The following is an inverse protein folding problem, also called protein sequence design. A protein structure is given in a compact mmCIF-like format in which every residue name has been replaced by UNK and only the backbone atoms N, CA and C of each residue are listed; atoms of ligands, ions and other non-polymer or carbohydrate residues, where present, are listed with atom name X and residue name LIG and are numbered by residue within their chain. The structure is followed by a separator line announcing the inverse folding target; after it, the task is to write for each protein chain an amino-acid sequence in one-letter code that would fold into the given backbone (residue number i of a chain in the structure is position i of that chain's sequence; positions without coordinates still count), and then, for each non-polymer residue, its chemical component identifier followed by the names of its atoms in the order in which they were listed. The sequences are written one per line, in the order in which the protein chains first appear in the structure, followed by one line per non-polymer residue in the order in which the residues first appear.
data_IF_997544972631
#
_entry.id   IF_997544972631
#
_cell.length_a   1.000
_cell.length_b   1.000
_cell.length_c   1.000
_cell.angle_alpha   90.00
_cell.angle_beta   90.00
_cell.angle_gamma   90.00
#
_symmetry.space_group_name_H-M   'P 1'
#
loop_
_entity.id
_entity.type
_entity.pdbx_description
1 polymer ?
#
# COMPACT_ATOMS: atom_id res chain seq x y z
N UNK A 1 -75.47 -33.24 51.63
CA UNK A 1 -74.98 -32.57 52.85
C UNK A 1 -74.19 -31.16 51.86
N UNK A 2 -74.25 -30.33 52.03
CA UNK A 2 -73.63 -28.59 52.32
C UNK A 2 -73.42 -28.88 50.52
N UNK A 3 -73.64 -27.60 49.85
CA UNK A 3 -73.74 -26.65 49.19
C UNK A 3 -71.98 -25.78 49.60
N UNK A 4 -71.11 -25.03 48.80
CA UNK A 4 -71.75 -23.53 47.82
C UNK A 4 -70.67 -23.27 47.11
N UNK A 5 -71.18 -22.22 46.97
CA UNK A 5 -70.76 -20.77 46.41
C UNK A 5 -70.20 -20.58 44.86
N UNK A 6 -70.63 -19.56 44.24
CA UNK A 6 -70.48 -18.58 43.46
C UNK A 6 -69.34 -18.11 43.54
N UNK A 7 -68.10 -17.46 42.53
CA UNK A 7 -67.26 -16.82 41.85
C UNK A 7 -68.03 -16.34 40.75
N UNK A 8 -67.37 -14.60 41.28
CA UNK A 8 -67.58 -13.91 40.09
C UNK A 8 -66.28 -13.56 40.00
N UNK A 9 -66.09 -12.38 38.36
CA UNK A 9 -64.98 -11.99 38.04
C UNK A 9 -64.54 -12.55 36.89
N UNK A 10 -64.45 -11.97 35.74
CA UNK A 10 -63.51 -10.58 35.32
C UNK A 10 -64.19 -10.03 34.11
N UNK A 11 -64.82 -8.94 33.94
CA UNK A 11 -65.05 -8.10 32.60
C UNK A 11 -63.61 -7.59 32.14
N UNK A 12 -63.37 -8.11 30.78
CA UNK A 12 -62.21 -7.51 29.64
C UNK A 12 -61.92 -6.13 29.80
N UNK A 13 -60.66 -5.29 29.83
CA UNK A 13 -60.62 -4.13 29.33
C UNK A 13 -59.69 -4.39 28.00
N UNK A 14 -59.37 -4.20 26.50
CA UNK A 14 -59.97 -3.16 26.39
C UNK A 14 -58.58 -2.68 25.45
N UNK A 15 -59.20 -3.08 23.90
CA UNK A 15 -58.72 -2.92 22.12
C UNK A 15 -58.38 -1.54 22.32
N UNK A 16 -58.20 -0.57 22.79
CA UNK A 16 -57.84 0.81 22.50
C UNK A 16 -56.04 1.17 22.85
N UNK A 17 -55.15 0.83 22.47
CA UNK A 17 -54.02 1.10 23.01
C UNK A 17 -53.10 0.65 21.63
N UNK A 18 -53.26 0.30 20.71
CA UNK A 18 -52.56 -0.04 19.37
C UNK A 18 -51.87 0.49 18.36
N UNK A 19 -52.96 1.75 18.18
CA UNK A 19 -52.67 2.30 17.23
C UNK A 19 -51.64 3.57 17.41
N UNK A 20 -51.12 3.77 18.46
CA UNK A 20 -50.38 4.79 18.81
C UNK A 20 -49.15 4.46 18.85
N UNK A 21 -48.79 3.21 19.80
CA UNK A 21 -46.96 2.37 19.23
C UNK A 21 -46.97 1.93 17.85
N UNK A 22 -48.06 1.77 17.14
CA UNK A 22 -47.62 1.61 15.35
C UNK A 22 -47.11 2.27 14.95
N UNK A 23 -47.91 3.40 14.49
CA UNK A 23 -47.77 5.23 14.51
C UNK A 23 -46.02 5.37 15.07
N UNK A 24 -45.57 5.21 16.14
CA UNK A 24 -44.41 5.77 16.95
C UNK A 24 -43.32 4.68 16.49
N UNK A 25 -43.98 3.45 16.29
CA UNK A 25 -42.66 2.31 15.59
C UNK A 25 -42.47 2.37 14.00
N UNK A 26 -43.31 3.08 13.14
CA UNK A 26 -43.42 3.29 11.66
C UNK A 26 -42.23 4.28 11.13
N UNK A 27 -42.62 5.58 12.25
CA UNK A 27 -42.11 7.12 12.27
C UNK A 27 -40.27 6.55 13.16
N UNK A 28 -40.18 5.95 13.84
CA UNK A 28 -38.64 5.46 13.88
C UNK A 28 -37.94 4.50 13.38
N UNK A 29 -38.54 3.88 12.46
CA UNK A 29 -38.33 2.88 11.15
C UNK A 29 -37.65 4.04 10.00
N UNK A 30 -38.91 5.19 9.66
CA UNK A 30 -38.51 6.01 8.54
C UNK A 30 -37.67 6.81 8.76
N UNK A 31 -37.30 7.39 9.99
CA UNK A 31 -36.06 8.29 10.46
C UNK A 31 -34.91 7.24 10.65
N UNK A 32 -34.61 6.39 11.05
CA UNK A 32 -33.65 5.40 10.85
C UNK A 32 -33.38 4.86 9.12
N UNK A 33 -34.22 4.63 8.88
CA UNK A 33 -33.79 4.48 7.12
C UNK A 33 -33.18 6.35 6.24
N UNK A 34 -34.10 6.88 6.58
CA UNK A 34 -33.39 9.10 6.49
C UNK A 34 -31.98 8.70 6.72
N UNK A 35 -31.55 8.31 8.04
CA UNK A 35 -30.84 8.42 8.26
C UNK A 35 -29.33 7.78 7.80
N UNK A 36 -29.67 6.50 7.59
CA UNK A 36 -28.69 5.44 6.26
C UNK A 36 -28.56 6.25 4.90
N UNK A 37 -29.62 6.62 4.47
CA UNK A 37 -30.09 7.19 3.50
C UNK A 37 -29.09 8.16 2.94
N UNK A 38 -28.79 9.33 3.96
CA UNK A 38 -27.66 10.33 4.11
C UNK A 38 -26.25 10.13 4.43
N UNK A 39 -26.33 9.03 5.42
CA UNK A 39 -25.13 8.63 5.73
C UNK A 39 -24.48 7.65 4.45
N UNK A 40 -25.27 7.05 3.56
CA UNK A 40 -24.40 6.43 2.51
C UNK A 40 -24.29 7.70 1.32
N UNK A 41 -25.13 8.68 1.18
CA UNK A 41 -25.24 10.30 0.34
C UNK A 41 -23.98 10.55 0.94
N UNK A 42 -23.50 10.81 1.82
CA UNK A 42 -22.65 11.68 2.35
C UNK A 42 -21.11 10.70 2.15
N UNK A 43 -21.15 9.80 2.46
CA UNK A 43 -19.57 8.99 2.03
C UNK A 43 -19.41 8.73 1.02
N UNK A 44 -20.00 8.26 0.20
CA UNK A 44 -20.45 8.46 -1.53
C UNK A 44 -19.79 9.46 -1.82
N UNK A 45 -19.76 10.85 -1.50
CA UNK A 45 -19.19 11.94 -1.78
C UNK A 45 -18.31 12.86 -1.81
N UNK A 46 -17.69 11.96 -0.07
CA UNK A 46 -15.95 12.89 0.17
C UNK A 46 -15.25 11.21 -0.08
N UNK A 47 -15.22 9.81 -0.92
CA UNK A 47 -14.30 8.89 -1.70
C UNK A 47 -13.98 9.91 -3.42
N UNK A 48 -14.73 11.16 -3.70
CA UNK A 48 -14.90 11.20 -5.03
C UNK A 48 -13.64 12.22 -5.10
N UNK A 49 -13.49 12.71 -3.93
CA UNK A 49 -11.92 14.03 -3.98
C UNK A 49 -10.67 13.72 -4.36
N UNK A 50 -10.47 12.55 -4.60
CA UNK A 50 -8.97 11.92 -4.94
C UNK A 50 -8.87 12.38 -6.56
N UNK A 51 -8.45 13.15 -7.21
CA UNK A 51 -8.55 13.12 -8.62
C UNK A 51 -7.18 12.34 -8.75
N UNK A 52 -7.33 11.16 -9.48
CA UNK A 52 -6.41 10.12 -10.29
C UNK A 52 -5.30 11.15 -10.61
N UNK A 53 -3.91 10.89 -10.32
CA UNK A 53 -2.47 11.15 -10.64
C UNK A 53 -2.49 10.88 -12.41
N UNK A 54 -2.13 12.27 -12.93
CA UNK A 54 -1.68 12.25 -14.24
C UNK A 54 -0.84 10.86 -14.90
N UNK A 55 -1.03 10.61 -16.16
CA UNK A 55 -0.27 9.07 -16.62
C UNK A 55 1.13 9.32 -16.30
N UNK A 56 1.56 8.23 -15.91
CA UNK A 56 3.50 8.80 -15.65
C UNK A 56 4.28 8.75 -16.60
N UNK A 57 3.36 7.79 -18.00
CA UNK A 57 3.53 7.54 -19.65
C UNK A 57 3.20 8.83 -20.18
N UNK A 58 2.45 9.65 -20.05
CA UNK A 58 1.86 10.88 -20.78
C UNK A 58 2.15 11.95 -19.56
N UNK A 59 3.22 12.69 -19.07
CA UNK A 59 3.42 13.38 -17.78
C UNK A 59 2.45 14.40 -18.46
N UNK A 60 1.01 14.69 -17.52
CA UNK A 60 0.50 16.05 -17.69
C UNK A 60 1.12 17.06 -18.53
N UNK A 61 0.43 17.14 -19.73
CA UNK A 61 0.86 18.85 -20.42
C UNK A 61 0.77 20.09 -19.06
N UNK A 62 1.30 20.39 -19.13
CA UNK A 62 1.13 22.41 -18.46
C UNK A 62 -0.38 22.60 -18.91
N UNK A 63 -0.96 23.06 -17.87
CA UNK A 63 -2.48 23.36 -17.76
C UNK A 63 -2.36 24.37 -19.40
N UNK A 64 -1.34 25.38 -18.61
CA UNK A 64 -1.15 26.35 -19.90
C UNK A 64 -0.86 26.00 -21.21
N UNK A 65 0.23 25.16 -21.54
CA UNK A 65 0.40 24.53 -22.88
C UNK A 65 -0.87 23.91 -23.62
N UNK A 66 -1.85 22.96 -23.11
CA UNK A 66 -2.86 22.89 -23.93
C UNK A 66 -3.86 23.81 -24.60
N UNK A 67 -3.64 25.01 -24.00
CA UNK A 67 -4.31 26.30 -24.18
C UNK A 67 -3.79 27.16 -25.64
N UNK A 68 -2.68 26.60 -25.87
CA UNK A 68 -1.80 27.61 -27.04
C UNK A 68 -2.29 27.52 -28.31
N UNK A 69 -3.02 26.60 -28.54
CA UNK A 69 -3.57 26.86 -29.91
C UNK A 69 -5.12 26.33 -29.75
N UNK A 70 -6.02 27.17 -30.29
CA UNK A 70 -7.55 26.70 -30.30
C UNK A 70 -7.53 25.88 -31.82
N UNK A 71 -7.73 24.56 -31.51
CA UNK A 71 -7.77 23.37 -32.45
C UNK A 71 -9.13 22.69 -32.24
N UNK A 72 -9.30 22.01 -33.17
CA UNK A 72 -10.64 21.12 -32.82
C UNK A 72 -10.57 19.91 -33.80
N UNK A 73 -10.32 18.70 -33.62
CA UNK A 73 -10.21 17.47 -34.71
C UNK A 73 -11.88 17.43 -34.69
N UNK A 74 -13.13 17.54 -34.08
CA UNK A 74 -14.46 16.90 -34.35
C UNK A 74 -14.64 17.79 -35.49
N UNK A 75 -14.39 19.45 -35.84
CA UNK A 75 -15.05 20.53 -36.43
C UNK A 75 -14.01 20.25 -37.93
N UNK A 76 -12.53 19.44 -38.08
CA UNK A 76 -11.33 18.92 -39.16
C UNK A 76 -12.23 17.58 -39.63
N UNK A 77 -12.42 16.76 -39.04
CA UNK A 77 -13.09 15.94 -38.85
C UNK A 77 -14.79 15.53 -39.47
N UNK A 78 -15.28 16.50 -39.04
CA UNK A 78 -17.16 16.49 -40.51
C UNK A 78 -17.01 17.84 -41.17
N UNK A 79 -15.41 17.83 -41.91
CA UNK A 79 -15.08 18.08 -43.02
C UNK A 79 -14.52 17.04 -43.98
N UNK A 80 -14.49 16.11 -43.33
CA UNK A 80 -13.94 15.07 -44.36
C UNK A 80 -12.13 15.27 -44.47
N UNK A 81 -11.63 15.77 -43.31
CA UNK A 81 -10.22 16.22 -43.35
C UNK A 81 -9.31 14.85 -43.14
N UNK A 82 -9.05 14.15 -43.98
CA UNK A 82 -8.42 12.78 -43.66
C UNK A 82 -7.21 13.22 -42.39
N UNK A 83 -6.44 12.46 -41.41
CA UNK A 83 -5.38 12.42 -40.73
C UNK A 83 -4.10 12.98 -40.93
N UNK A 84 -3.92 12.25 -42.13
CA UNK A 84 -2.66 12.57 -42.84
C UNK A 84 -2.11 13.94 -43.32
N UNK A 85 -3.48 14.50 -43.57
CA UNK A 85 -3.32 15.62 -44.46
C UNK A 85 -2.35 16.57 -43.23
N UNK A 86 -2.73 16.62 -42.22
CA UNK A 86 -1.62 17.30 -41.07
C UNK A 86 -0.92 16.88 -40.21
N UNK A 87 -1.32 15.17 -39.75
CA UNK A 87 0.21 14.39 -39.34
C UNK A 87 1.20 13.74 -40.51
N UNK A 88 1.55 14.71 -41.64
CA UNK A 88 2.24 14.06 -42.37
C UNK A 88 3.64 13.45 -42.10
N UNK A 89 3.81 13.10 -41.30
CA UNK A 89 5.43 11.65 -40.73
C UNK A 89 4.86 11.07 -39.73
N UNK A 90 2.96 10.84 -39.48
CA UNK A 90 2.87 9.71 -38.58
C UNK A 90 3.60 8.69 -39.37
N UNK A 91 3.09 8.46 -40.59
CA UNK A 91 3.13 6.65 -40.99
C UNK A 91 4.73 6.27 -41.48
N UNK A 92 5.53 7.52 -41.05
CA UNK A 92 7.49 6.81 -41.22
C UNK A 92 7.86 7.06 -40.18
N UNK A 93 7.07 7.56 -38.84
CA UNK A 93 7.83 7.64 -38.00
C UNK A 93 8.60 6.59 -37.29
N UNK A 94 9.80 6.58 -36.46
CA UNK A 94 10.16 5.31 -36.36
C UNK A 94 10.33 5.23 -34.37
N UNK A 95 10.05 6.34 -33.99
CA UNK A 95 10.30 6.73 -32.65
C UNK A 95 8.96 7.26 -32.03
N UNK A 96 8.65 6.49 -30.53
CA UNK A 96 7.76 7.76 -29.98
C UNK A 96 7.76 9.01 -29.44
N UNK A 97 9.30 9.54 -29.50
CA UNK A 97 10.00 10.75 -29.15
C UNK A 97 9.85 11.66 -30.57
N UNK A 98 9.25 11.29 -31.63
CA UNK A 98 9.00 12.21 -32.87
C UNK A 98 8.16 12.57 -32.25
N UNK A 99 8.62 14.40 -32.56
CA UNK A 99 7.47 15.09 -32.78
C UNK A 99 6.58 15.19 -34.16
N UNK A 100 5.39 14.28 -33.94
CA UNK A 100 4.05 14.08 -34.95
C UNK A 100 3.09 15.53 -35.06
N UNK A 101 3.33 16.37 -34.11
CA UNK A 101 2.44 17.43 -34.38
C UNK A 101 2.39 18.26 -35.49
N UNK A 102 1.13 18.30 -36.03
CA UNK A 102 1.38 19.25 -37.38
C UNK A 102 2.28 20.85 -37.14
N UNK A 103 3.34 20.71 -38.24
CA UNK A 103 3.88 21.91 -38.29
C UNK A 103 2.20 23.15 -38.95
N UNK A 104 2.79 24.59 -38.41
CA UNK A 104 2.25 25.92 -39.33
C UNK A 104 1.80 25.61 -40.90
N UNK A 105 2.82 24.73 -41.71
CA UNK A 105 2.76 24.59 -43.22
C UNK A 105 1.41 23.86 -42.88
N UNK A 106 1.16 22.60 -42.05
CA UNK A 106 0.08 21.88 -42.75
C UNK A 106 -1.34 22.93 -42.46
N UNK A 107 -1.77 23.79 -41.70
CA UNK A 107 -2.81 24.45 -41.47
C UNK A 107 -2.69 25.49 -42.62
N UNK A 108 -1.42 26.20 -43.56
CA UNK A 108 -1.55 27.07 -44.22
C UNK A 108 -2.02 26.61 -45.43
N UNK A 109 -1.89 25.47 -46.10
CA UNK A 109 -2.85 24.78 -47.23
C UNK A 109 -4.46 25.35 -47.30
N UNK A 110 -4.64 25.52 -46.04
CA UNK A 110 -6.07 25.72 -45.79
C UNK A 110 -6.47 27.10 -45.22
N UNK A 111 -5.52 27.78 -44.13
CA UNK A 111 -6.08 28.77 -43.17
C UNK A 111 -4.79 29.87 -43.60
N UNK A 112 -4.85 30.69 -45.15
CA UNK A 112 -4.14 31.46 -45.52
C UNK A 112 -3.45 32.47 -44.15
N UNK A 113 -1.88 32.40 -43.93
CA UNK A 113 -1.47 33.35 -42.69
C UNK A 113 -0.56 34.76 -43.56
N UNK A 114 -0.90 35.32 -43.49
CA UNK A 114 -0.39 36.85 -43.49
C UNK A 114 0.23 37.26 -42.55
N UNK A 115 1.26 37.79 -42.60
CA UNK A 115 2.21 37.83 -41.06
C UNK A 115 2.43 39.46 -41.18
N UNK A 116 1.97 39.64 -42.70
CA UNK A 116 2.52 41.43 -42.78
C UNK A 116 0.70 42.46 -42.54
N UNK A 117 0.10 41.48 -42.64
CA UNK A 117 -1.11 42.36 -42.77
C UNK A 117 -2.45 42.01 -41.56
N UNK A 118 -1.44 41.21 -40.69
CA UNK A 118 -2.17 40.49 -39.63
C UNK A 118 -2.21 41.16 -38.74
N UNK A 119 -3.81 41.35 -37.73
CA UNK A 119 -4.15 42.46 -36.52
C UNK A 119 -3.48 41.40 -35.32
N UNK A 120 -4.06 41.55 -34.35
CA UNK A 120 -3.95 40.87 -32.92
C UNK A 120 -4.76 39.65 -33.12
N UNK A 121 -6.24 40.08 -32.96
CA UNK A 121 -7.62 39.71 -33.93
C UNK A 121 -7.43 38.72 -34.43
N UNK A 122 -6.64 38.69 -35.76
CA UNK A 122 -6.78 37.77 -36.43
C UNK A 122 -5.85 36.54 -35.77
N UNK A 123 -4.13 36.86 -35.32
CA UNK A 123 -3.57 35.88 -35.03
C UNK A 123 -4.58 35.23 -33.38
N UNK A 124 -5.16 35.94 -32.99
CA UNK A 124 -5.85 35.73 -31.29
C UNK A 124 -7.18 34.19 -32.47
N UNK A 125 -7.15 34.15 -33.40
CA UNK A 125 -7.98 33.46 -33.92
C UNK A 125 -7.87 31.83 -33.36
N UNK A 126 -6.56 31.39 -33.75
CA UNK A 126 -5.78 30.07 -33.90
C UNK A 126 -4.79 30.43 -32.13
N UNK A 127 -4.36 31.99 -32.14
CA UNK A 127 -3.40 31.48 -30.59
C UNK A 127 -4.18 31.84 -29.83
N UNK A 128 -4.71 31.00 -28.35
CA UNK A 128 -4.99 31.57 -27.37
C UNK A 128 -4.37 32.16 -26.45
N UNK A 129 -5.07 33.33 -26.12
CA UNK A 129 -4.41 34.57 -25.15
C UNK A 129 -2.84 35.45 -26.22
N UNK A 130 -3.19 35.49 -27.89
CA UNK A 130 -1.87 36.83 -28.47
C UNK A 130 -2.02 37.29 -27.92
N UNK A 131 -1.16 38.08 -27.67
CA UNK A 131 -0.92 39.68 -27.30
C UNK A 131 0.35 40.14 -28.43
N UNK A 132 0.43 41.00 -28.77
CA UNK A 132 1.84 41.54 -29.54
C UNK A 132 2.78 41.61 -28.64
N UNK A 133 3.97 41.08 -28.94
CA UNK A 133 5.03 41.33 -28.11
C UNK A 133 5.13 40.61 -27.22
N UNK A 134 3.85 39.70 -27.00
CA UNK A 134 4.12 38.78 -26.07
C UNK A 134 4.57 37.17 -26.77
N UNK A 135 5.36 36.50 -25.35
CA UNK A 135 5.82 34.84 -25.94
C UNK A 135 4.71 34.50 -26.99
N UNK A 136 5.22 33.20 -27.32
CA UNK A 136 3.85 32.84 -28.16
C UNK A 136 4.51 31.32 -27.30
N UNK A 137 2.92 31.10 -26.71
CA UNK A 137 3.26 29.58 -25.72
C UNK A 137 2.83 28.44 -27.36
N UNK A 138 4.58 27.62 -27.04
CA UNK A 138 4.28 26.42 -27.82
C UNK A 138 3.19 25.55 -27.74
N UNK A 139 2.33 24.05 -28.59
CA UNK A 139 1.84 23.19 -28.02
C UNK A 139 2.96 22.33 -27.80
N UNK A 140 3.32 21.59 -27.16
CA UNK A 140 4.58 20.63 -27.07
C UNK A 140 4.06 18.99 -26.11
N UNK A 141 4.14 18.34 -26.79
CA UNK A 141 3.44 17.15 -26.10
C UNK A 141 5.22 16.75 -25.69
N UNK A 142 4.81 16.35 -24.31
CA UNK A 142 6.45 15.58 -23.51
C UNK A 142 6.53 14.23 -24.53
N UNK A 143 7.24 13.53 -24.83
CA UNK A 143 7.91 11.94 -25.27
C UNK A 143 7.47 10.95 -24.46
N UNK A 144 6.99 9.96 -24.86
CA UNK A 144 6.05 9.03 -23.75
C UNK A 144 7.34 8.28 -24.05
N UNK A 145 7.54 7.70 -22.47
CA UNK A 145 8.43 6.36 -22.00
C UNK A 145 8.06 5.30 -22.34
N UNK A 146 7.75 4.76 -23.85
CA UNK A 146 7.78 3.98 -24.44
C UNK A 146 8.65 3.43 -25.78
N UNK A 147 8.59 2.44 -25.86
CA UNK A 147 9.37 2.20 -27.82
C UNK A 147 8.01 2.15 -28.53
N UNK A 148 8.08 2.65 -29.10
CA UNK A 148 6.84 2.67 -30.17
C UNK A 148 7.57 3.15 -31.82
N UNK A 149 7.07 2.49 -32.82
CA UNK A 149 7.29 2.57 -34.25
C UNK A 149 6.06 2.68 -34.82
N UNK A 150 5.27 4.15 -35.57
CA UNK A 150 4.46 4.31 -36.27
C UNK A 150 4.25 3.73 -37.66
N UNK A 151 5.33 3.44 -37.97
CA UNK A 151 6.01 3.02 -39.02
C UNK A 151 5.73 1.28 -39.44
N UNK A 152 6.24 0.88 -38.23
CA UNK A 152 5.56 -0.86 -38.26
C UNK A 152 4.51 -1.18 -37.89
N UNK A 153 3.61 0.15 -37.68
CA UNK A 153 1.82 0.10 -37.45
C UNK A 153 1.52 0.31 -38.38
N UNK A 154 2.06 1.01 -39.89
CA UNK A 154 1.35 1.89 -40.74
C UNK A 154 0.19 1.38 -41.32
N UNK A 155 0.25 0.14 -41.67
CA UNK A 155 -1.24 -0.87 -41.70
C UNK A 155 -1.98 -0.88 -40.79
N UNK A 156 -2.35 -0.57 -39.39
CA UNK A 156 -3.15 -0.13 -38.82
C UNK A 156 -4.11 1.07 -38.54
N UNK A 157 -5.15 1.34 -38.91
CA UNK A 157 -6.28 2.02 -38.81
C UNK A 157 -5.87 3.10 -37.58
N UNK A 158 -5.82 4.54 -37.68
CA UNK A 158 -5.56 5.24 -36.37
C UNK A 158 -6.44 5.43 -35.69
N UNK A 159 -7.61 5.14 -35.79
CA UNK A 159 -8.87 5.06 -34.87
C UNK A 159 -8.14 3.75 -33.52
N UNK A 160 -7.85 3.14 -34.40
CA UNK A 160 -7.84 1.43 -33.55
C UNK A 160 -6.92 1.84 -32.45
N UNK A 161 -6.13 3.15 -31.95
CA UNK A 161 -5.03 3.63 -31.18
C UNK A 161 -5.75 4.50 -30.26
N UNK A 162 -5.37 5.89 -31.36
CA UNK A 162 -5.84 7.13 -31.18
C UNK A 162 -7.85 7.15 -30.67
N UNK A 163 -8.44 7.40 -29.77
CA UNK A 163 -9.92 7.77 -29.61
C UNK A 163 -10.11 8.93 -30.27
N UNK A 164 -10.66 8.85 -31.31
CA UNK A 164 -11.23 10.51 -32.49
C UNK A 164 -12.39 10.01 -32.00
N UNK A 165 -12.49 10.65 -30.87
CA UNK A 165 -14.32 11.48 -30.38
C UNK A 165 -15.55 11.58 -31.12
N UNK A 166 -16.36 11.22 -32.02
CA UNK A 166 -17.38 11.58 -32.74
C UNK A 166 -18.07 11.85 -31.88
N UNK A 167 -18.27 13.52 -32.10
CA UNK A 167 -19.73 13.33 -31.90
C UNK A 167 -20.50 13.88 -30.56
N UNK A 168 -19.56 13.71 -29.17
CA UNK A 168 -19.58 14.67 -27.93
C UNK A 168 -18.48 15.58 -27.48
N UNK A 169 -19.35 16.65 -27.66
CA UNK A 169 -19.04 17.96 -27.26
C UNK A 169 -17.18 17.56 -26.27
N UNK A 170 -16.48 18.22 -26.61
CA UNK A 170 -15.50 18.61 -25.09
C UNK A 170 -16.25 19.38 -24.09
N UNK A 171 -16.83 18.47 -23.25
CA UNK A 171 -17.28 19.40 -22.26
C UNK A 171 -16.31 20.41 -21.13
N UNK A 172 -17.03 21.78 -21.17
CA UNK A 172 -15.77 22.55 -20.66
C UNK A 172 -15.35 21.92 -19.66
N UNK A 173 -14.29 22.06 -19.67
CA UNK A 173 -13.90 21.77 -18.18
C UNK A 173 -14.04 22.25 -16.72
N UNK A 174 -15.26 21.41 -16.17
CA UNK A 174 -15.57 22.11 -15.41
C UNK A 174 -17.26 21.57 -14.58
N UNK A 175 -17.80 20.67 -15.51
CA UNK A 175 -19.14 20.33 -15.81
C UNK A 175 -19.32 19.10 -14.10
N UNK A 176 -19.89 19.33 -13.47
CA UNK A 176 -20.03 18.38 -12.23
C UNK A 176 -20.96 17.36 -12.17
N UNK A 177 -19.76 16.18 -11.64
CA UNK A 177 -20.58 15.00 -12.85
C UNK A 177 -19.51 14.64 -13.96
N UNK A 178 -18.71 15.07 -14.79
CA UNK A 178 -17.39 14.55 -15.20
C UNK A 178 -16.85 13.81 -14.91
N UNK A 179 -16.57 12.42 -14.95
CA UNK A 179 -15.85 11.86 -14.45
C UNK A 179 -14.17 12.35 -14.16
N UNK A 180 -13.28 12.39 -12.91
CA UNK A 180 -12.31 13.09 -13.14
C UNK A 180 -11.18 13.13 -14.31
N UNK A 181 -10.90 13.87 -15.26
CA UNK A 181 -9.95 13.79 -15.81
C UNK A 181 -8.66 13.61 -15.74
N UNK A 182 -8.33 12.69 -15.21
CA UNK A 182 -7.15 11.43 -15.20
C UNK A 182 -7.30 10.45 -16.25
N UNK A 183 -8.00 10.55 -17.11
CA UNK A 183 -7.83 9.30 -18.15
C UNK A 183 -6.57 10.23 -18.49
N UNK A 184 -5.77 9.58 -19.42
CA UNK A 184 -4.37 10.10 -20.05
C UNK A 184 -4.78 11.34 -21.38
N UNK A 185 -4.14 12.53 -21.69
CA UNK A 185 -4.76 13.50 -22.69
C UNK A 185 -5.56 13.01 -23.70
N UNK A 186 -6.60 13.28 -23.86
CA UNK A 186 -7.48 13.08 -24.78
C UNK A 186 -6.84 12.59 -26.12
N UNK A 187 -7.50 11.86 -26.49
CA UNK A 187 -6.62 10.31 -27.93
C UNK A 187 -6.05 10.38 -27.62
N UNK A 188 -4.84 9.27 -26.78
CA UNK A 188 -3.70 8.92 -26.67
C UNK A 188 -4.12 7.32 -26.59
N UNK A 189 -3.34 6.35 -26.89
CA UNK A 189 -3.81 4.87 -26.85
C UNK A 189 -3.18 4.73 -25.18
N UNK A 190 -3.72 3.76 -24.55
CA UNK A 190 -3.59 3.21 -23.20
C UNK A 190 -2.85 1.38 -23.26
N UNK A 191 -1.94 0.89 -22.80
CA UNK A 191 -1.93 0.27 -22.93
C UNK A 191 -2.44 -1.28 -23.28
N UNK A 192 -3.89 -0.82 -22.57
CA UNK A 192 -4.72 -2.12 -22.82
C UNK A 192 -5.04 -1.91 -24.93
N UNK A 193 -4.79 -0.72 -25.18
CA UNK A 193 -5.42 -0.61 -26.70
C UNK A 193 -3.99 -1.46 -27.38
N UNK A 194 -2.63 -1.36 -26.83
CA UNK A 194 -1.77 -1.92 -27.23
C UNK A 194 -1.66 -3.82 -27.31
N UNK A 195 -2.36 -4.65 -25.91
CA UNK A 195 -2.61 -5.20 -25.72
C UNK A 195 -4.14 -6.53 -26.07
N UNK A 196 -4.95 -5.20 -26.68
CA UNK A 196 -5.89 -5.97 -27.74
C UNK A 196 -5.65 -7.19 -28.81
N UNK A 197 -4.28 -6.32 -29.27
CA UNK A 197 -3.65 -7.03 -30.83
C UNK A 197 -2.14 -7.98 -30.15
N UNK A 198 -1.50 -7.66 -29.01
CA UNK A 198 -0.51 -8.33 -28.86
C UNK A 198 -0.88 -8.93 -27.34
N UNK A 199 -1.65 -9.52 -26.80
CA UNK A 199 -1.86 -9.77 -25.59
C UNK A 199 -1.57 -11.58 -25.78
N UNK A 200 -1.69 -11.97 -26.71
CA UNK A 200 -1.20 -13.98 -26.91
C UNK A 200 0.16 -13.87 -26.60
N UNK A 201 1.23 -13.36 -27.02
CA UNK A 201 2.81 -13.35 -27.07
C UNK A 201 2.58 -13.57 -28.45
N UNK A 202 2.27 -13.73 -29.06
CA UNK A 202 2.53 -14.11 -30.87
C UNK A 202 3.76 -12.94 -31.67
N UNK A 203 3.82 -12.16 -31.17
CA UNK A 203 4.96 -11.21 -31.54
C UNK A 203 5.94 -10.42 -30.52
N UNK A 204 5.38 -10.91 -28.99
CA UNK A 204 6.04 -9.84 -28.00
C UNK A 204 6.20 -10.97 -26.52
N UNK A 205 7.68 -11.27 -26.75
CA UNK A 205 7.91 -12.19 -25.18
C UNK A 205 8.07 -11.89 -23.89
N UNK A 206 8.03 -10.32 -24.24
CA UNK A 206 8.87 -9.42 -23.33
C UNK A 206 8.32 -8.32 -23.20
N UNK A 207 8.17 -7.57 -21.82
CA UNK A 207 7.48 -6.40 -21.42
C UNK A 207 8.43 -5.23 -22.05
N UNK A 208 9.66 -5.68 -22.00
CA UNK A 208 10.50 -4.65 -22.59
C UNK A 208 10.91 -4.27 -23.47
N UNK A 209 10.04 -4.87 -24.98
CA UNK A 209 10.04 -4.54 -26.03
C UNK A 209 8.83 -3.20 -26.52
N UNK A 210 8.10 -3.15 -25.07
CA UNK A 210 7.23 -1.64 -25.37
C UNK A 210 7.58 -0.82 -24.35
N UNK A 211 8.28 -0.96 -23.59
CA UNK A 211 8.80 -0.39 -22.00
C UNK A 211 10.31 -0.15 -22.42
N UNK A 212 10.92 0.87 -21.89
CA UNK A 212 12.29 1.08 -21.70
C UNK A 212 12.53 0.29 -21.03
N UNK A 213 13.84 -0.38 -20.39
CA UNK A 213 14.40 -1.37 -19.74
C UNK A 213 15.60 -0.71 -19.19
N UNK A 214 16.03 -1.25 -17.60
CA UNK A 214 17.18 -1.09 -17.12
C UNK A 214 18.03 -1.91 -17.66
N UNK A 215 19.94 -1.23 -17.13
CA UNK A 215 20.76 -2.38 -17.18
C UNK A 215 20.43 -3.87 -17.02
N UNK A 216 19.81 -4.31 -16.22
CA UNK A 216 19.59 -5.45 -16.04
C UNK A 216 18.61 -6.24 -16.63
N UNK A 217 17.57 -5.81 -17.74
CA UNK A 217 16.63 -6.10 -18.65
C UNK A 217 15.65 -6.32 -18.06
N UNK A 218 15.03 -5.61 -16.79
CA UNK A 218 14.02 -5.30 -16.69
C UNK A 218 12.88 -3.80 -16.95
N UNK A 219 12.01 -3.57 -16.90
CA UNK A 219 11.38 -2.59 -17.03
C UNK A 219 12.15 -1.58 -15.90
N UNK A 220 12.49 -0.12 -17.07
CA UNK A 220 12.48 0.89 -15.91
C UNK A 220 11.42 1.44 -15.64
N UNK A 221 10.93 1.61 -14.34
CA UNK A 221 9.98 1.95 -13.18
C UNK A 221 9.99 3.56 -13.00
N UNK A 222 11.68 3.73 -13.30
CA UNK A 222 11.81 5.10 -12.83
C UNK A 222 11.88 6.05 -13.73
N UNK A 223 11.11 6.46 -14.07
CA UNK A 223 11.15 7.48 -14.98
C UNK A 223 11.43 9.27 -14.94
N UNK A 224 12.49 9.98 -16.15
CA UNK A 224 12.89 11.10 -15.64
C UNK A 224 14.07 11.56 -14.40
N UNK A 225 14.64 10.38 -13.80
CA UNK A 225 16.14 10.64 -13.26
C UNK A 225 17.14 10.42 -14.00
N UNK A 226 18.12 11.60 -14.32
CA UNK A 226 19.70 11.77 -14.51
C UNK A 226 20.28 11.23 -13.00
N UNK A 227 21.44 10.54 -13.24
CA UNK A 227 22.66 10.04 -12.24
C UNK A 227 22.04 11.52 -11.24
N UNK A 228 21.90 11.54 -9.47
CA UNK A 228 21.62 12.34 -8.62
C UNK A 228 20.39 12.95 -8.40
N UNK A 229 19.52 12.81 -9.27
CA UNK A 229 17.85 13.14 -8.85
C UNK A 229 17.04 12.07 -8.87
N UNK A 230 15.61 12.57 -7.99
CA UNK A 230 14.76 11.69 -7.07
C UNK A 230 14.47 11.80 -8.79
N UNK A 231 13.69 10.06 -8.75
CA UNK A 231 12.64 9.57 -9.84
C UNK A 231 11.47 11.23 -9.75
N UNK A 232 11.29 11.23 -11.20
CA UNK A 232 9.76 12.14 -11.04
C UNK A 232 8.86 11.69 -11.46
N UNK A 233 8.99 10.40 -11.77
CA UNK A 233 7.59 9.27 -12.20
C UNK A 233 7.93 8.15 -12.27
N UNK A 234 7.05 7.43 -11.23
CA UNK A 234 7.26 6.08 -10.97
C UNK A 234 6.10 5.10 -11.86
N UNK A 235 6.44 4.14 -12.75
CA UNK A 235 5.85 3.19 -12.96
C UNK A 235 4.80 2.75 -12.04
N UNK A 236 3.19 2.25 -12.06
CA UNK A 236 2.63 1.48 -11.28
C UNK A 236 1.47 0.83 -12.28
N UNK A 237 1.81 -0.55 -11.95
CA UNK A 237 0.43 -1.21 -12.80
C UNK A 237 -0.83 -0.54 -11.70
N UNK A 238 -1.38 0.29 -12.57
CA UNK A 238 -2.87 1.01 -12.29
C UNK A 238 -4.20 -0.18 -12.27
N UNK A 239 -4.06 -0.74 -13.81
CA UNK A 239 -5.17 -1.82 -14.16
C UNK A 239 -4.76 -3.09 -13.52
N UNK A 240 -5.69 -3.80 -13.34
CA UNK A 240 -5.94 -5.54 -12.39
C UNK A 240 -5.62 -6.16 -13.90
N UNK A 241 -5.03 -5.78 -14.78
CA UNK A 241 -5.19 -6.73 -16.34
C UNK A 241 -4.52 -7.97 -15.99
N UNK A 242 -3.78 -7.70 -14.92
CA UNK A 242 -3.10 -9.39 -14.98
C UNK A 242 -3.31 -9.60 -13.13
N UNK A 243 -4.01 -8.92 -12.35
CA UNK A 243 -4.35 -8.49 -11.54
C UNK A 243 -3.30 -7.99 -10.11
N UNK A 244 -2.13 -7.49 -10.98
CA UNK A 244 -0.89 -6.74 -10.55
C UNK A 244 -1.14 -5.39 -9.94
N UNK A 245 -2.50 -4.82 -10.14
CA UNK A 245 -2.58 -3.70 -9.45
C UNK A 245 -2.16 -3.44 -7.95
N UNK A 246 -1.28 -2.16 -8.09
CA UNK A 246 -0.79 -1.50 -7.07
C UNK A 246 -1.76 -0.51 -6.37
N UNK A 247 -2.72 -1.08 -6.06
CA UNK A 247 -3.49 -0.14 -4.62
C UNK A 247 -3.33 -0.08 -3.42
N UNK A 248 -3.93 0.59 -2.85
CA UNK A 248 -3.65 0.74 -1.09
C UNK A 248 -3.65 -0.38 -0.72
N UNK A 249 -4.86 -1.42 -0.95
CA UNK A 249 -4.81 -2.75 -0.30
C UNK A 249 -2.97 -3.71 -1.09
N UNK A 250 -2.58 -3.15 -1.91
CA UNK A 250 -1.43 -4.12 -1.99
C UNK A 250 -0.75 -4.35 -1.42
N UNK A 251 0.27 -3.78 -0.31
CA UNK A 251 1.21 -4.18 0.69
C UNK A 251 0.25 -5.34 1.76
N UNK A 252 -0.80 -5.39 1.46
CA UNK A 252 -1.64 -6.39 2.70
C UNK A 252 -1.72 -7.26 1.32
N UNK A 253 -2.62 -7.31 0.39
CA UNK A 253 -2.88 -8.56 -0.59
C UNK A 253 -2.22 -9.41 -1.58
N UNK A 254 -0.93 -8.49 -1.99
CA UNK A 254 0.31 -8.94 -2.78
C UNK A 254 0.41 -10.92 -2.73
N UNK A 255 0.25 -11.20 -1.55
CA UNK A 255 0.22 -12.70 -1.53
C UNK A 255 -1.02 -12.94 -3.09
N UNK A 256 -2.28 -12.82 -2.87
CA UNK A 256 -2.95 -12.85 -4.33
C UNK A 256 -2.35 -13.10 -5.21
N UNK A 257 -1.93 -11.90 -5.16
CA UNK A 257 -1.11 -11.27 -6.86
C UNK A 257 -0.26 -12.56 -6.68
N UNK A 258 1.08 -12.74 -6.10
CA UNK A 258 2.25 -13.44 -6.32
C UNK A 258 1.88 -15.02 -6.33
N UNK A 259 0.72 -15.48 -5.75
CA UNK A 259 0.20 -16.76 -5.91
C UNK A 259 -0.21 -17.22 -7.42
N UNK A 260 -0.96 -16.06 -7.97
CA UNK A 260 -1.55 -16.30 -9.30
C UNK A 260 -0.74 -15.91 -10.65
N UNK A 261 0.47 -15.46 -10.61
CA UNK A 261 0.59 -14.52 -11.80
C UNK A 261 2.22 -15.20 -11.34
N UNK A 262 2.41 -16.26 -12.60
CA UNK A 262 3.66 -17.09 -12.61
C UNK A 262 4.79 -16.10 -13.28
N UNK A 263 5.65 -15.04 -12.39
CA UNK A 263 6.76 -14.52 -13.11
C UNK A 263 6.75 -12.90 -13.46
N UNK A 264 5.47 -12.03 -13.82
CA UNK A 264 5.13 -10.61 -14.23
C UNK A 264 5.78 -9.87 -13.03
N UNK A 265 6.18 -9.84 -12.46
CA UNK A 265 6.46 -9.48 -10.91
C UNK A 265 7.82 -9.23 -11.51
N UNK A 266 8.77 -10.15 -11.42
CA UNK A 266 10.19 -10.12 -12.15
C UNK A 266 10.28 -9.36 -13.75
N UNK A 267 9.52 -9.14 -14.09
CA UNK A 267 9.43 -8.43 -15.29
C UNK A 267 9.75 -6.96 -14.96
N UNK A 268 9.11 -6.41 -13.82
CA UNK A 268 9.64 -5.24 -13.09
C UNK A 268 10.06 -4.84 -11.81
N UNK A 269 10.45 -5.65 -10.95
CA UNK A 269 10.77 -6.26 -9.20
C UNK A 269 12.35 -6.73 -9.25
N UNK A 270 13.20 -6.76 -8.92
CA UNK A 270 14.40 -7.36 -8.32
C UNK A 270 13.86 -8.55 -7.22
N UNK A 271 14.45 -9.67 -7.31
CA UNK A 271 14.21 -10.45 -5.97
C UNK A 271 14.72 -9.16 -4.76
N UNK A 272 15.58 -8.75 -4.64
CA UNK A 272 16.09 -8.14 -3.20
C UNK A 272 14.35 -7.42 -2.97
N UNK A 273 13.34 -6.68 -3.85
CA UNK A 273 12.21 -6.02 -3.62
C UNK A 273 11.53 -6.57 -2.96
N UNK A 274 11.34 -8.54 -2.90
CA UNK A 274 10.78 -9.38 -2.42
C UNK A 274 11.25 -9.92 -0.93
N UNK A 275 13.10 -9.40 -1.34
CA UNK A 275 13.19 -10.00 0.36
C UNK A 275 13.13 -9.07 1.36
N UNK A 276 13.45 -7.61 1.08
CA UNK A 276 13.63 -6.42 1.82
C UNK A 276 12.60 -6.39 3.05
N UNK A 277 11.40 -6.87 2.46
CA UNK A 277 10.32 -7.11 3.20
C UNK A 277 10.01 -8.96 3.86
N UNK A 278 10.36 -9.73 3.33
CA UNK A 278 10.13 -10.72 3.72
C UNK A 278 11.12 -11.38 4.63
N UNK A 279 12.53 -10.75 4.70
CA UNK A 279 13.45 -11.10 5.85
C UNK A 279 13.24 -9.90 6.65
N UNK A 280 12.30 -8.60 6.48
CA UNK A 280 12.16 -7.63 7.83
C UNK A 280 13.63 -6.74 7.68
N UNK A 281 14.19 -6.75 6.48
CA UNK A 281 15.18 -5.68 6.30
C UNK A 281 14.61 -4.26 6.43
N UNK A 282 13.43 -4.08 5.59
CA UNK A 282 12.37 -3.19 5.38
C UNK A 282 11.25 -3.48 6.53
N UNK A 283 11.21 -2.13 6.86
CA UNK A 283 9.59 -1.93 8.20
C UNK A 283 9.14 -1.31 7.90
N UNK A 284 7.82 -1.24 6.82
CA UNK A 284 6.97 0.01 6.27
C UNK A 284 5.91 0.34 7.61
N UNK A 285 6.34 1.47 8.34
CA UNK A 285 4.82 2.28 9.03
C UNK A 285 3.69 2.21 9.38
N UNK A 286 3.76 1.78 7.27
CA UNK A 286 1.76 2.09 7.09
C UNK A 286 0.93 0.37 7.60
N UNK A 287 1.85 -0.25 7.97
CA UNK A 287 1.42 -1.77 8.58
C UNK A 287 1.07 -1.78 9.97
N UNK A 288 0.86 -0.20 10.99
CA UNK A 288 0.77 -0.09 11.66
C UNK A 288 -0.59 1.18 11.53
N UNK A 289 -1.39 1.15 13.02
CA UNK A 289 -2.06 2.63 13.07
C UNK A 289 -1.35 3.80 12.82
N UNK A 290 -1.47 4.77 13.11
CA UNK A 290 -0.84 6.74 12.86
C UNK A 290 -0.34 6.38 14.41
N UNK A 291 -1.42 6.32 15.18
CA UNK A 291 -0.72 6.56 16.70
C UNK A 291 -0.16 5.19 17.46
N UNK A 292 0.47 4.05 16.89
CA UNK A 292 0.79 2.70 17.44
C UNK A 292 1.50 2.97 18.24
N UNK A 293 2.71 3.96 18.45
CA UNK A 293 3.49 4.28 20.00
C UNK A 293 2.22 3.69 21.08
N UNK A 294 1.40 4.44 21.47
CA UNK A 294 0.20 4.45 22.25
C UNK A 294 -0.37 3.64 22.43
N UNK A 295 -0.72 2.77 21.45
CA UNK A 295 -1.36 1.55 21.68
C UNK A 295 -0.34 0.48 21.72
N UNK A 296 0.49 -0.15 21.04
CA UNK A 296 1.43 -0.94 21.25
C UNK A 296 1.56 -1.78 22.41
N UNK A 297 1.68 -1.48 23.50
CA UNK A 297 1.73 -2.29 24.73
C UNK A 297 0.59 -2.62 25.16
N UNK A 298 -0.75 -2.65 24.53
CA UNK A 298 -1.91 -3.17 24.81
C UNK A 298 -1.94 -4.35 23.90
N UNK A 299 -1.44 -3.72 22.59
CA UNK A 299 -1.52 -5.49 21.32
C UNK A 299 0.03 -6.21 21.85
N UNK A 300 0.71 -5.84 22.35
CA UNK A 300 1.63 -6.78 22.43
C UNK A 300 1.58 -7.78 23.65
N UNK A 301 0.83 -7.11 24.79
CA UNK A 301 0.34 -7.79 25.99
C UNK A 301 -0.68 -8.95 25.88
N UNK A 302 -1.45 -8.78 24.62
CA UNK A 302 -2.74 -9.25 24.31
C UNK A 302 -1.87 -10.69 23.21
N UNK A 303 -0.57 -10.37 22.62
CA UNK A 303 0.03 -11.66 21.64
C UNK A 303 -1.54 -11.20 20.39
N UNK A 304 -1.87 -10.55 20.22
CA UNK A 304 -2.99 -10.06 19.13
C UNK A 304 -2.21 -10.34 17.55
N UNK A 305 -1.24 -9.74 17.67
CA UNK A 305 -0.02 -9.59 16.24
C UNK A 305 1.15 -10.69 16.11
N UNK A 306 1.40 -10.94 15.09
CA UNK A 306 2.55 -11.89 15.33
C UNK A 306 3.90 -10.81 14.58
N UNK A 307 4.10 -10.07 15.93
CA UNK A 307 4.65 -9.08 15.34
C UNK A 307 6.85 -9.73 15.05
N UNK A 308 6.94 -10.68 15.53
CA UNK A 308 7.84 -11.52 15.39
C UNK A 308 8.36 -11.72 13.56
N UNK A 309 7.26 -11.84 12.76
CA UNK A 309 7.20 -11.79 11.33
C UNK A 309 8.09 -10.73 11.17
N UNK A 310 8.36 -8.99 11.75
CA UNK A 310 8.98 -8.30 10.96
C UNK A 310 9.82 -7.82 11.89
N UNK A 311 9.58 -8.09 12.90
CA UNK A 311 10.63 -7.76 14.55
C UNK A 311 10.54 -8.88 15.23
N UNK A 312 12.67 -8.49 15.03
CA UNK A 312 12.93 -9.74 16.17
C UNK A 312 13.11 -9.33 17.70
N UNK A 313 12.38 -9.72 18.43
CA UNK A 313 12.40 -9.32 19.80
C UNK A 313 13.44 -8.64 20.59
N UNK A 314 14.66 -9.48 20.40
CA UNK A 314 15.83 -9.11 21.36
C UNK A 314 16.77 -8.02 20.28
N UNK A 315 16.05 -7.58 18.97
CA UNK A 315 17.11 -6.74 18.12
C UNK A 315 16.42 -5.67 18.29
N UNK A 316 15.21 -5.65 18.12
CA UNK A 316 13.96 -4.75 17.50
C UNK A 316 13.20 -3.97 19.37
N UNK A 317 12.62 -4.86 19.96
CA UNK A 317 11.74 -4.34 20.80
C UNK A 317 12.78 -4.09 22.05
N UNK A 318 13.71 -4.95 22.55
CA UNK A 318 14.54 -4.55 23.47
C UNK A 318 15.53 -2.62 23.52
N UNK A 319 16.16 -3.00 22.30
CA UNK A 319 16.81 -1.79 21.86
C UNK A 319 15.90 -0.51 21.31
N UNK A 320 14.56 -0.48 21.31
CA UNK A 320 13.78 0.38 21.12
C UNK A 320 13.19 0.94 22.83
N UNK A 321 12.99 -0.67 23.55
CA UNK A 321 12.79 -0.07 25.11
C UNK A 321 14.25 0.46 25.91
N UNK A 322 14.98 0.32 25.64
CA UNK A 322 16.45 0.59 26.00
C UNK A 322 16.48 1.90 25.78
N UNK A 323 16.57 2.75 24.45
CA UNK A 323 16.36 3.82 24.08
C UNK A 323 15.44 4.95 24.51
N UNK A 324 14.30 4.21 24.99
CA UNK A 324 13.34 5.36 25.19
C UNK A 324 13.19 5.08 26.67
N UNK A 325 14.30 4.53 27.85
CA UNK A 325 14.47 4.43 28.97
C UNK A 325 13.54 3.25 29.49
N UNK A 326 12.76 2.13 29.03
CA UNK A 326 12.17 1.06 29.41
C UNK A 326 12.55 -0.01 29.27
N UNK A 327 13.41 -0.37 29.99
CA UNK A 327 14.26 -1.52 29.78
C UNK A 327 14.89 -1.72 31.07
N UNK A 328 15.65 -2.95 31.45
CA UNK A 328 17.04 -3.36 32.54
C UNK A 328 18.27 -2.57 32.07
N UNK A 329 18.20 -2.49 30.79
CA UNK A 329 19.30 -1.05 30.25
C UNK A 329 18.99 0.02 30.12
N UNK A 330 18.25 0.68 30.32
CA UNK A 330 17.73 1.94 30.15
C UNK A 330 18.59 3.01 30.92
N UNK A 331 18.83 3.00 31.50
CA UNK A 331 20.48 3.59 32.72
C UNK A 331 21.25 3.06 31.26
N UNK A 332 21.22 4.19 30.40
CA UNK A 332 22.45 3.84 29.68
C UNK A 332 22.92 4.87 29.44
N UNK A 333 24.20 5.67 28.65
CA UNK A 333 25.08 6.43 28.07
C UNK A 333 24.03 7.16 26.64
N UNK A 334 23.18 6.42 26.22
CA UNK A 334 21.85 6.75 25.72
C UNK A 334 20.46 7.08 25.53
N UNK A 335 20.65 7.07 27.02
CA UNK A 335 19.14 7.15 27.58
C UNK A 335 19.34 9.15 28.05
N UNK A 336 17.70 9.21 27.30
CA UNK A 336 17.35 10.81 28.00
C UNK A 336 16.89 11.20 28.97
N UNK A 337 18.21 11.01 30.46
CA UNK A 337 17.72 11.29 31.26
C UNK A 337 16.89 11.12 32.47
N UNK A 338 16.11 10.01 32.27
CA UNK A 338 15.40 9.56 33.75
C UNK A 338 15.25 8.00 33.33
N UNK A 339 16.30 7.61 34.75
CA UNK A 339 16.75 6.15 35.24
C UNK A 339 15.32 5.25 34.61
N UNK A 340 15.90 4.37 34.65
CA UNK A 340 14.39 3.17 34.40
C UNK A 340 13.69 2.70 35.64
N UNK A 341 12.83 3.35 35.02
CA UNK A 341 11.18 3.41 36.23
C UNK A 341 11.11 1.61 36.37
N UNK A 342 10.84 1.19 38.14
CA UNK A 342 10.55 0.07 38.33
C UNK A 342 9.24 -0.10 38.26
N UNK A 343 9.58 -1.07 37.02
CA UNK A 343 8.46 -1.79 36.11
C UNK A 343 7.62 -2.85 36.89
N UNK A 344 8.23 -3.17 38.36
CA UNK A 344 7.90 -4.45 38.82
C UNK A 344 7.95 -3.86 40.16
N UNK A 345 6.77 -4.47 40.95
CA UNK A 345 6.64 -3.91 42.67
C UNK A 345 7.85 -4.52 43.07
N UNK A 346 8.09 -3.86 44.19
CA UNK A 346 9.02 -4.45 45.37
C UNK A 346 9.08 -6.02 45.85
N UNK A 347 9.93 -6.91 45.78
CA UNK A 347 9.40 -8.22 45.96
C UNK A 347 9.24 -9.41 44.92
N UNK A 348 9.43 -8.73 44.01
CA UNK A 348 8.67 -9.33 42.49
C UNK A 348 9.65 -10.57 42.56
N UNK A 349 10.68 -10.90 42.24
CA UNK A 349 11.69 -11.85 42.29
C UNK A 349 12.09 -12.37 43.60
N UNK A 350 12.08 -12.14 44.62
CA UNK A 350 12.36 -12.62 45.74
C UNK A 350 12.58 -14.25 45.79
N UNK A 351 13.43 -15.13 45.80
CA UNK A 351 13.96 -16.02 45.78
C UNK A 351 14.04 -16.85 47.13
N UNK A 352 13.65 -16.02 48.32
CA UNK A 352 13.53 -16.09 49.72
C UNK A 352 12.40 -17.03 49.84
N UNK A 353 11.26 -16.54 49.13
CA UNK A 353 10.19 -17.05 49.59
C UNK A 353 9.28 -18.56 48.70
N UNK A 354 10.30 -19.20 48.03
CA UNK A 354 9.82 -19.66 47.71
C UNK A 354 9.11 -19.80 46.37
N UNK A 355 8.83 -21.01 45.05
CA UNK A 355 8.42 -20.91 43.85
C UNK A 355 6.83 -19.98 44.08
N UNK A 356 6.21 -20.85 45.22
CA UNK A 356 4.61 -20.11 45.46
C UNK A 356 4.55 -18.42 45.29
N UNK A 357 5.15 -18.16 45.71
CA UNK A 357 5.14 -16.90 46.37
C UNK A 357 6.09 -15.61 45.74
N UNK A 358 7.15 -16.20 45.18
CA UNK A 358 7.95 -15.64 43.73
C UNK A 358 6.94 -14.93 42.59
N UNK A 359 6.46 -13.72 42.41
CA UNK A 359 5.61 -13.63 41.46
C UNK A 359 6.62 -13.79 40.04
N UNK A 360 7.33 -13.55 39.93
CA UNK A 360 8.38 -13.51 38.89
C UNK A 360 8.46 -14.98 38.24
N UNK A 361 8.29 -16.11 39.41
CA UNK A 361 8.28 -17.07 38.60
C UNK A 361 6.92 -18.25 38.15
N UNK A 362 6.01 -17.12 38.54
CA UNK A 362 4.69 -17.86 38.14
C UNK A 362 4.20 -17.17 36.65
N UNK A 363 4.64 -15.75 36.25
CA UNK A 363 4.44 -14.79 35.38
C UNK A 363 5.52 -15.63 34.15
N UNK A 364 6.69 -15.76 34.37
CA UNK A 364 7.57 -16.26 33.43
C UNK A 364 7.12 -17.18 33.06
N UNK A 365 6.36 -18.84 33.88
CA UNK A 365 5.74 -20.01 33.38
C UNK A 365 4.21 -20.02 32.48
N UNK A 366 4.34 -18.16 32.63
CA UNK A 366 2.81 -18.34 31.95
C UNK A 366 3.35 -17.84 30.50
N UNK A 367 3.97 -16.81 30.55
CA UNK A 367 4.30 -16.03 29.17
C UNK A 367 5.53 -15.65 28.97
N UNK A 368 6.48 -16.48 28.60
CA UNK A 368 8.07 -16.38 28.35
C UNK A 368 8.49 -15.05 27.67
N UNK A 369 7.67 -14.99 26.39
CA UNK A 369 7.88 -14.14 25.60
C UNK A 369 7.70 -12.70 25.83
N UNK A 370 6.58 -12.47 26.89
CA UNK A 370 6.46 -11.13 27.32
C UNK A 370 7.41 -10.42 28.57
N UNK A 371 8.32 -11.43 28.85
CA UNK A 371 9.07 -11.19 29.66
C UNK A 371 10.31 -10.64 28.86
N UNK A 372 10.50 -11.39 27.63
CA UNK A 372 11.91 -11.06 26.66
C UNK A 372 11.88 -9.86 25.36
N UNK A 373 10.85 -9.45 25.71
CA UNK A 373 10.27 -8.06 25.51
C UNK A 373 11.17 -6.84 25.96
N UNK A 374 11.76 -7.15 26.96
CA UNK A 374 12.61 -5.84 28.27
C UNK A 374 13.70 -6.67 28.11
N UNK A 375 13.74 -8.09 28.75
CA UNK A 375 14.39 -8.63 29.68
C UNK A 375 15.46 -9.49 28.11
N UNK A 376 16.66 -9.61 28.25
CA UNK A 376 17.82 -10.25 27.66
C UNK A 376 18.10 -11.15 28.19
N UNK A 377 18.93 -12.25 27.58
CA UNK A 377 18.68 -14.16 27.70
C UNK A 377 20.02 -13.57 28.89
N UNK A 378 20.83 -12.86 28.90
CA UNK A 378 22.21 -12.49 30.01
C UNK A 378 21.41 -11.86 31.79
N UNK A 379 20.10 -11.73 31.26
CA UNK A 379 19.68 -11.55 32.36
C UNK A 379 18.68 -12.14 33.28
N UNK A 380 18.50 -13.26 32.65
CA UNK A 380 17.76 -14.08 33.03
C UNK A 380 18.93 -15.06 32.93
N UNK A 381 20.34 -15.70 32.76
CA UNK A 381 21.21 -16.65 33.16
C UNK A 381 22.14 -16.07 34.37
N UNK A 382 21.99 -14.90 34.76
CA UNK A 382 22.32 -14.36 36.45
C UNK A 382 22.13 -15.15 37.29
N UNK A 383 20.91 -15.64 37.03
CA UNK A 383 20.03 -16.42 38.16
C UNK A 383 19.58 -18.00 38.10
N UNK A 384 19.51 -17.86 36.72
CA UNK A 384 19.15 -19.17 36.02
C UNK A 384 20.05 -20.07 35.23
N UNK A 385 21.01 -19.51 35.04
CA UNK A 385 22.39 -20.36 34.87
C UNK A 385 23.20 -21.38 35.84
N UNK A 386 23.22 -22.73 35.37
CA UNK A 386 23.96 -23.46 36.21
C UNK A 386 25.51 -23.08 36.88
N UNK A 387 26.23 -21.69 36.14
CA UNK A 387 27.34 -21.54 36.31
C UNK A 387 26.88 -21.25 38.06
N UNK A 388 29.01 -21.02 38.35
CA UNK A 388 28.56 -21.02 39.71
C UNK A 388 28.96 -19.49 40.40
N UNK A 389 28.74 -18.74 39.47
CA UNK A 389 28.87 -16.95 39.65
C UNK A 389 27.51 -16.63 39.54
N UNK A 390 26.45 -17.14 39.74
CA UNK A 390 25.04 -17.25 39.49
C UNK A 390 23.88 -17.52 40.75
N UNK A 391 22.52 -17.33 40.84
CA UNK A 391 21.52 -18.02 42.43
C UNK A 391 21.64 -19.18 41.63
N UNK A 392 21.77 -19.91 40.54
CA UNK A 392 21.77 -21.28 40.02
C UNK A 392 19.68 -21.80 40.35
N UNK A 393 18.92 -20.66 40.14
CA UNK A 393 18.05 -20.95 40.46
C UNK A 393 17.47 -21.68 38.93
N UNK A 394 16.88 -23.18 39.38
CA UNK A 394 16.46 -23.86 38.10
C UNK A 394 14.62 -23.25 37.37
N UNK A 395 15.12 -22.86 36.45
CA UNK A 395 14.38 -22.25 35.30
C UNK A 395 13.00 -23.71 35.01
N UNK A 396 13.65 -25.02 35.21
CA UNK A 396 12.44 -26.06 34.67
C UNK A 396 11.93 -26.51 35.82
N UNK A 397 10.58 -26.91 35.84
CA UNK A 397 9.40 -27.66 36.83
C UNK A 397 9.83 -28.57 37.04
N UNK A 398 9.48 -28.77 38.69
CA UNK A 398 9.86 -30.13 39.45
C UNK A 398 10.01 -31.16 38.61
N UNK A 399 10.63 -32.33 38.89
CA UNK A 399 10.18 -33.77 38.18
C UNK A 399 10.73 -33.52 36.39
N UNK A 400 11.69 -31.92 36.45
CA UNK A 400 11.80 -31.97 34.45
C UNK A 400 12.98 -32.70 34.52
N UNK A 401 14.02 -33.63 34.80
CA UNK A 401 14.93 -34.23 35.08
C UNK A 401 14.54 -35.72 34.76
N UNK A 402 14.58 -36.70 34.07
CA UNK A 402 14.38 -37.87 33.42
C UNK A 402 12.57 -38.06 32.34
N UNK A 403 12.21 -36.37 32.43
CA UNK A 403 11.11 -36.57 31.73
C UNK A 403 10.92 -36.74 30.35
N UNK A 404 9.57 -36.68 29.57
CA UNK A 404 9.83 -36.99 28.47
C UNK A 404 10.26 -35.63 27.64
N UNK A 405 9.60 -34.50 28.02
CA UNK A 405 10.22 -33.14 27.80
C UNK A 405 11.42 -32.68 27.30
N UNK A 406 12.54 -33.18 28.80
CA UNK A 406 13.72 -33.30 28.97
C UNK A 406 14.47 -33.96 27.32
N UNK A 407 14.03 -34.96 27.38
CA UNK A 407 14.51 -35.79 26.08
C UNK A 407 14.21 -35.46 24.78
N UNK A 408 13.03 -34.61 24.83
CA UNK A 408 12.60 -34.44 23.61
C UNK A 408 13.23 -33.20 23.09
N UNK A 409 13.70 -31.97 24.16
CA UNK A 409 14.55 -31.20 23.66
C UNK A 409 16.31 -31.27 24.07
N UNK A 410 16.42 -32.49 24.35
CA UNK A 410 17.95 -32.84 24.05
C UNK A 410 18.02 -33.18 22.40
N UNK A 411 17.27 -33.98 22.35
CA UNK A 411 16.99 -34.65 20.79
C UNK A 411 17.13 -33.80 19.75
N UNK A 412 16.32 -32.77 19.91
CA UNK A 412 15.88 -31.63 18.61
C UNK A 412 17.09 -30.54 18.73
N UNK A 413 17.51 -30.08 19.47
CA UNK A 413 19.33 -29.54 19.49
C UNK A 413 19.83 -28.99 21.22
N UNK A 414 20.43 -30.13 21.67
CA UNK A 414 21.34 -30.32 22.78
C UNK A 414 22.02 -29.15 22.71
N UNK A 415 22.68 -28.62 21.95
CA UNK A 415 23.45 -27.16 22.30
C UNK A 415 22.75 -26.21 22.74
N UNK A 416 21.41 -25.99 23.24
CA UNK A 416 20.46 -25.47 23.54
C UNK A 416 20.61 -25.39 24.81
N UNK A 417 20.94 -26.20 25.94
CA UNK A 417 21.03 -26.52 27.27
C UNK A 417 22.75 -25.87 27.35
N UNK A 418 23.43 -25.74 26.57
CA UNK A 418 24.98 -25.21 26.85
C UNK A 418 24.93 -24.01 26.92
N UNK A 419 23.44 -23.45 26.84
CA UNK A 419 23.68 -21.94 27.31
C UNK A 419 23.38 -21.26 28.50
N UNK A 420 23.06 -22.60 29.93
CA UNK A 420 22.71 -22.44 30.73
C UNK A 420 23.46 -23.32 31.81
N UNK A 421 24.22 -24.59 30.91
CA UNK A 421 25.10 -25.53 31.34
C UNK A 421 26.24 -25.56 30.65
N UNK A 422 27.02 -24.81 32.01
CA UNK A 422 28.26 -24.82 31.15
C UNK A 422 29.43 -25.93 31.75
N UNK A 423 29.04 -26.80 32.71
CA UNK A 423 29.49 -28.37 32.90
C UNK A 423 29.34 -29.23 31.81
N UNK A 424 29.37 -30.03 31.33
CA UNK A 424 29.33 -30.91 30.45
C UNK A 424 28.57 -32.35 31.23
N UNK A 425 29.12 -32.45 32.24
CA UNK A 425 28.59 -33.52 32.99
C UNK A 425 27.02 -33.30 33.59
N UNK A 426 26.57 -31.74 33.90
CA UNK A 426 25.12 -31.79 33.91
C UNK A 426 24.35 -31.45 32.49
N UNK A 427 25.08 -32.33 31.44
CA UNK A 427 24.33 -32.37 30.01
C UNK A 427 23.72 -33.32 29.77
N UNK A 428 22.18 -33.80 30.10
CA UNK A 428 21.64 -34.89 29.93
C UNK A 428 20.47 -34.57 30.93
N UNK A 429 19.42 -35.60 30.12
CA UNK A 429 18.44 -36.08 30.96
C UNK A 429 18.14 -36.80 32.17
N UNK A 430 19.35 -38.11 32.38
CA UNK A 430 19.37 -39.37 32.68
C UNK A 430 21.02 -39.20 34.02
N UNK A 431 21.52 -38.01 34.19
CA UNK A 431 22.09 -38.00 35.02
C UNK A 431 21.88 -37.85 36.57
N UNK A 432 22.71 -38.97 37.18
CA UNK A 432 22.06 -39.12 38.71
C UNK A 432 22.91 -37.62 39.29
N UNK A 433 22.40 -36.69 39.88
CA UNK A 433 23.13 -35.33 40.74
C UNK A 433 23.58 -36.47 41.74
N UNK A 434 24.52 -36.49 41.76
CA UNK A 434 25.64 -36.50 43.45
C UNK A 434 25.27 -35.32 44.29
N UNK A 435 24.88 -35.50 45.05
CA UNK A 435 24.42 -34.22 46.06
C UNK A 435 25.14 -33.52 46.59
N UNK A 436 24.73 -32.10 46.33
CA UNK A 436 25.47 -31.04 46.55
C UNK A 436 24.14 -29.94 47.01
#
# INVERSE_FOLDING_TARGET
MSAPQRVGGKGAPGWRSNAVARRRAALVLALAALVTVVTVATFTTVASARGAAPSPLYPSQDPGQAQALRFSHAQHGARGIECLRCHVTARTSLSAVDSLLPAEAACRQCHPVDRQAASAAACGKCHAGFAVGAPLLRVSARPPALKLSHAAHAQVPCERCHASAPGEAAAPSGAPGAPPSGRDAPGLPSMESCLSCHRDGRRVERCTACHLSSSAGRIDVTLGGFAGAPAQVALRPRSALWGDAHGPGFASDHRAAATRIDRTCAACHDESYCSDCHVGAVRPMEFHPDDYLQVHAREARRAASECSTCHRLQSFCVGCHERTGVGTRAASEWSSGQGAGAFHPAGWAASERGRAENRHAREATRNLPACASCHREDDCLRCHSADAGGLRVSPHPPAWRGSAQCRALDRANRRMCLRCHVVPEELGCDFTAQGR
#
